data_IF_816336563367
#
_entry.id   IF_816336563367
#
_cell.length_a   1.000
_cell.length_b   1.000
_cell.length_c   1.000
_cell.angle_alpha   90.00
_cell.angle_beta   90.00
_cell.angle_gamma   90.00
#
_symmetry.space_group_name_H-M   'P 1'
#
loop_
_entity.id
_entity.type
_entity.pdbx_description
1 polymer ?
#
# COMPACT_ATOMS: atom_id res chain seq x y z
N UNK A 1 7.80 25.85 2.26
CA UNK A 1 8.16 25.05 1.47
C UNK A 1 7.55 25.18 0.31
N UNK A 2 8.03 25.46 -1.10
CA UNK A 2 7.63 25.61 -2.56
C UNK A 2 7.69 24.47 -3.07
N UNK A 3 7.10 23.99 -4.21
CA UNK A 3 7.38 22.93 -5.00
C UNK A 3 8.30 22.46 -5.23
N UNK A 4 8.94 23.33 -5.91
CA UNK A 4 10.27 23.48 -6.61
C UNK A 4 11.56 22.77 -5.26
N UNK A 5 11.52 23.24 -4.30
CA UNK A 5 12.20 22.97 -2.93
C UNK A 5 11.79 21.44 -2.40
N UNK A 6 10.21 21.29 -2.52
CA UNK A 6 9.99 19.90 -2.05
C UNK A 6 10.53 18.96 -2.87
N UNK A 7 10.86 19.40 -4.48
CA UNK A 7 11.11 18.37 -4.97
C UNK A 7 12.60 18.28 -5.41
N UNK A 8 13.15 18.66 -4.76
CA UNK A 8 14.75 18.80 -4.72
C UNK A 8 15.51 18.59 -3.35
N UNK A 9 14.66 18.20 -2.20
CA UNK A 9 14.83 17.85 -1.37
C UNK A 9 14.65 16.51 -1.22
N UNK A 10 13.36 15.37 -2.25
CA UNK A 10 13.66 14.64 -2.75
C UNK A 10 14.78 13.65 -3.69
N UNK A 11 15.18 14.56 -4.35
CA UNK A 11 16.14 14.14 -4.84
C UNK A 11 17.36 14.35 -4.61
N UNK A 12 17.76 14.90 -3.43
CA UNK A 12 19.46 15.21 -2.90
C UNK A 12 18.97 14.42 -1.46
N UNK A 13 17.92 14.01 -0.58
CA UNK A 13 17.81 13.86 0.76
C UNK A 13 17.23 12.41 1.00
N UNK A 14 16.46 11.65 -0.13
CA UNK A 14 16.26 10.68 -0.04
C UNK A 14 16.50 9.27 0.03
N UNK A 15 15.86 8.21 0.27
CA UNK A 15 16.97 6.70 0.25
C UNK A 15 17.42 6.22 -0.82
N UNK A 16 16.30 6.44 -1.79
CA UNK A 16 16.26 5.80 -2.77
C UNK A 16 17.76 5.93 -3.82
N UNK A 17 18.10 5.06 -4.59
CA UNK A 17 19.27 5.03 -4.94
C UNK A 17 19.26 5.06 -6.10
N UNK A 18 18.25 5.18 -6.93
CA UNK A 18 18.00 6.13 -8.32
C UNK A 18 16.45 7.42 -7.71
N UNK A 19 16.72 8.30 -7.18
CA UNK A 19 16.00 9.43 -7.05
C UNK A 19 15.15 9.51 -8.27
N UNK A 20 15.91 9.93 -8.98
CA UNK A 20 15.35 10.71 -10.27
C UNK A 20 14.39 9.95 -11.35
N UNK A 21 14.68 9.18 -11.20
CA UNK A 21 13.85 7.22 -11.83
C UNK A 21 12.47 7.14 -11.00
N UNK A 22 12.69 6.93 -9.96
CA UNK A 22 11.81 6.80 -8.68
C UNK A 22 10.82 8.23 -8.59
N UNK A 23 11.06 9.01 -8.53
CA UNK A 23 10.54 10.44 -8.53
C UNK A 23 9.54 10.43 -10.00
N UNK A 24 10.36 10.01 -11.36
CA UNK A 24 9.26 10.14 -12.59
C UNK A 24 8.44 9.09 -12.21
N UNK A 25 8.80 7.89 -12.19
CA UNK A 25 7.81 7.07 -11.92
C UNK A 25 6.71 7.14 -11.13
N UNK A 26 6.64 7.84 -9.91
CA UNK A 26 5.92 8.41 -9.14
C UNK A 26 5.36 9.16 -9.86
N UNK A 27 5.41 10.17 -10.17
CA UNK A 27 4.48 11.14 -11.43
C UNK A 27 3.68 10.46 -12.53
N UNK A 28 4.81 9.72 -13.52
CA UNK A 28 3.68 8.87 -14.13
C UNK A 28 2.76 8.20 -13.70
N UNK A 29 3.08 7.59 -12.55
CA UNK A 29 1.70 6.99 -11.49
C UNK A 29 0.11 7.97 -11.29
N UNK A 30 0.76 9.03 -10.52
CA UNK A 30 0.10 10.55 -10.87
C UNK A 30 -0.73 10.78 -11.80
N UNK A 31 0.10 10.92 -12.79
CA UNK A 31 -0.74 11.71 -13.96
C UNK A 31 -1.85 10.55 -14.61
N UNK A 32 -1.66 8.84 -14.70
CA UNK A 32 -2.19 8.14 -15.07
C UNK A 32 -3.51 7.87 -14.04
N UNK A 33 -3.30 8.12 -12.94
CA UNK A 33 -4.82 8.30 -11.88
C UNK A 33 -5.09 10.16 -12.03
N UNK A 34 -4.80 10.36 -12.76
CA UNK A 34 -5.31 11.81 -13.01
C UNK A 34 -5.55 12.70 -11.33
N UNK A 35 -4.53 12.30 -10.91
CA UNK A 35 -3.84 13.15 -10.14
C UNK A 35 -2.40 13.50 -9.41
N UNK A 36 -2.10 14.86 -10.58
CA UNK A 36 -1.41 15.48 -10.70
C UNK A 36 -0.76 16.47 -9.67
N UNK A 37 -1.65 16.36 -8.45
CA UNK A 37 -0.84 16.95 -6.89
C UNK A 37 0.50 16.43 -6.61
N UNK A 38 1.71 17.72 -6.12
CA UNK A 38 2.09 16.86 -5.78
C UNK A 38 2.47 16.59 -4.14
N UNK A 39 1.49 16.60 -3.93
CA UNK A 39 0.94 16.34 -2.45
C UNK A 39 0.57 14.44 -2.87
N UNK A 40 0.27 13.78 -4.09
CA UNK A 40 -0.10 12.43 -4.30
C UNK A 40 1.64 12.14 -4.48
N UNK A 41 1.66 12.32 -5.73
CA UNK A 41 3.37 12.23 -5.73
C UNK A 41 4.13 12.02 -4.31
N UNK A 42 3.95 12.71 -3.47
CA UNK A 42 4.97 12.90 -2.17
C UNK A 42 4.22 11.93 -1.38
N UNK A 43 3.41 11.39 -1.27
CA UNK A 43 2.57 10.18 -0.92
C UNK A 43 2.69 8.71 -1.15
N UNK A 44 2.96 8.84 -2.68
CA UNK A 44 3.42 7.49 -2.80
C UNK A 44 4.98 7.37 -2.88
N UNK A 45 5.83 8.19 -2.44
CA UNK A 45 7.28 7.98 -2.33
C UNK A 45 7.48 7.99 -0.74
N UNK A 46 6.57 8.45 0.07
CA UNK A 46 6.49 8.02 1.16
C UNK A 46 6.44 6.53 2.17
N UNK A 47 5.39 6.24 0.89
CA UNK A 47 4.78 4.60 1.09
C UNK A 47 5.82 3.95 0.58
N UNK A 48 6.33 4.11 -0.62
CA UNK A 48 7.41 3.28 -0.82
C UNK A 48 8.79 3.26 -0.24
N UNK A 49 9.41 4.07 0.66
CA UNK A 49 10.07 4.44 1.80
C UNK A 49 9.69 4.01 2.90
N UNK A 50 8.80 3.71 2.70
CA UNK A 50 8.14 2.86 4.72
C UNK A 50 8.39 1.35 4.02
N UNK A 51 7.99 0.90 3.24
CA UNK A 51 7.68 -0.54 2.41
C UNK A 51 9.43 -0.83 2.00
N UNK A 52 10.45 -0.06 1.99
CA UNK A 52 11.79 0.03 1.72
C UNK A 52 11.91 -0.34 -0.15
N UNK A 53 10.97 -0.01 -0.59
CA UNK A 53 11.25 -0.25 -2.34
C UNK A 53 12.44 1.27 -2.60
N UNK A 54 13.44 0.82 -2.68
CA UNK A 54 14.59 1.86 -2.83
C UNK A 54 15.15 1.89 -4.76
N UNK A 55 14.21 0.94 -5.17
CA UNK A 55 14.65 1.64 -6.67
C UNK A 55 13.64 0.70 -7.29
N UNK A 56 13.63 1.07 -8.77
CA UNK A 56 12.48 1.13 -9.44
C UNK A 56 11.96 -0.61 -10.13
N UNK A 57 12.94 -0.82 -9.85
CA UNK A 57 12.79 -2.54 -9.95
C UNK A 57 12.06 -3.19 -9.41
N UNK A 58 12.27 -2.89 -7.63
CA UNK A 58 11.55 -3.06 -6.69
C UNK A 58 10.13 -2.96 -6.92
N UNK A 59 10.05 -1.38 -6.75
CA UNK A 59 9.23 -0.86 -7.27
C UNK A 59 8.07 -1.60 -8.08
N UNK A 60 8.20 -2.03 -9.27
CA UNK A 60 7.30 -2.77 -10.48
C UNK A 60 7.28 -4.14 -10.08
N UNK A 61 8.56 -4.91 -9.28
CA UNK A 61 8.30 -6.46 -8.84
C UNK A 61 7.19 -5.98 -7.77
N UNK A 62 7.45 -5.47 -6.58
CA UNK A 62 5.85 -5.59 -6.22
C UNK A 62 4.80 -5.32 -6.27
N UNK A 63 4.74 -4.31 -7.25
CA UNK A 63 2.87 -4.10 -8.41
C UNK A 63 2.50 -5.72 -8.81
N UNK A 64 3.66 -6.01 -9.36
CA UNK A 64 3.23 -7.18 -10.22
C UNK A 64 2.83 -8.39 -9.17
N UNK A 65 3.31 -9.03 -8.23
CA UNK A 65 2.79 -9.57 -7.02
C UNK A 65 1.82 -8.94 -6.27
N UNK A 66 1.16 -8.11 -6.63
CA UNK A 66 0.27 -7.01 -5.99
C UNK A 66 -1.10 -7.19 -6.80
N UNK A 67 -0.64 -7.64 -8.32
CA UNK A 67 -1.86 -8.31 -9.23
C UNK A 67 -2.01 -9.78 -9.27
N UNK A 68 -0.68 -10.51 -8.75
CA UNK A 68 -1.01 -11.67 -8.69
C UNK A 68 -1.70 -12.47 -8.08
N UNK A 69 -1.74 -11.95 -7.00
CA UNK A 69 -2.43 -12.53 -5.20
C UNK A 69 -4.18 -11.69 -5.57
N UNK A 70 -5.04 -12.71 -4.88
CA UNK A 70 -6.19 -11.98 -4.49
C UNK A 70 -6.18 -11.26 -3.51
N UNK A 71 -6.49 -10.04 -3.44
CA UNK A 71 -6.19 -8.98 -2.24
C UNK A 71 -7.31 -9.72 -1.20
N UNK A 72 -6.69 -10.93 -0.04
CA UNK A 72 -7.07 -10.76 0.89
C UNK A 72 -6.20 -10.07 1.66
N UNK A 73 -7.04 -9.23 1.73
CA UNK A 73 -7.10 -7.61 2.86
C UNK A 73 -7.48 -8.26 4.16
N UNK A 74 -6.47 -8.99 5.00
CA UNK A 74 -7.38 -9.09 6.36
C UNK A 74 -7.24 -7.45 6.57
N UNK A 75 -8.28 -8.16 6.84
CA UNK A 75 -9.03 -7.13 7.64
C UNK A 75 -8.27 -7.21 9.17
N UNK A 76 -7.23 -6.02 9.83
CA UNK A 76 -7.08 -6.09 11.22
C UNK A 76 -8.20 -6.23 11.68
N UNK A 77 -8.25 -6.92 12.66
CA UNK A 77 -9.53 -7.79 13.16
C UNK A 77 -9.71 -6.25 13.84
N UNK A 78 -10.89 -5.82 13.93
CA UNK A 78 -11.43 -4.71 14.39
C UNK A 78 -11.73 -5.86 16.22
N UNK A 79 -11.16 -5.63 16.65
CA UNK A 79 -11.54 -6.01 18.20
C UNK A 79 -12.93 -5.57 18.19
N UNK A 80 -14.03 -6.33 18.51
CA UNK A 80 -15.84 -6.03 18.48
C UNK A 80 -15.08 -5.13 20.02
N UNK A 81 -15.51 -4.35 20.37
CA UNK A 81 -15.82 -3.98 22.06
C UNK A 81 -17.16 -4.24 22.04
N UNK A 82 -17.56 -5.62 22.00
CA UNK A 82 -18.82 -6.11 21.88
C UNK A 82 -18.20 -7.81 22.41
N UNK A 83 -19.76 -8.19 22.39
CA UNK A 83 -19.59 -9.84 22.67
C UNK A 83 -18.91 -10.82 22.23
N UNK A 84 -18.27 -11.99 22.76
CA UNK A 84 -17.85 -12.88 21.56
C UNK A 84 -18.75 -13.45 20.81
N UNK A 85 -19.20 -13.64 19.22
CA UNK A 85 -20.18 -14.14 18.60
C UNK A 85 -18.97 -15.18 18.06
N UNK A 86 -19.26 -16.74 18.34
CA UNK A 86 -18.54 -17.89 17.47
C UNK A 86 -18.69 -17.63 16.10
N UNK A 87 -17.47 -17.81 15.48
CA UNK A 87 -17.93 -17.87 13.71
C UNK A 87 -18.57 -18.69 13.16
N UNK A 88 -19.51 -19.57 14.16
CA UNK A 88 -19.91 -20.64 13.09
C UNK A 88 -20.72 -21.39 13.97
N UNK A 89 -22.38 -21.89 13.98
CA UNK A 89 -22.50 -22.89 14.68
C UNK A 89 -23.34 -24.26 13.57
N UNK A 90 -22.50 -25.67 14.02
CA UNK A 90 -22.80 -26.68 13.25
C UNK A 90 -24.38 -27.20 14.10
N UNK A 91 -25.53 -27.41 13.28
CA UNK A 91 -26.82 -27.57 13.88
C UNK A 91 -26.96 -28.85 13.40
N UNK A 92 -26.84 -30.13 14.64
CA UNK A 92 -26.80 -31.32 14.28
C UNK A 92 -28.31 -31.84 14.49
N UNK A 93 -29.20 -32.29 14.10
CA UNK A 93 -30.56 -31.93 14.27
C UNK A 93 -30.72 -33.98 14.42
N UNK A 94 -29.55 -34.67 14.48
CA UNK A 94 -29.50 -36.03 15.06
C UNK A 94 -28.94 -35.99 16.31
N UNK A 95 -28.42 -34.95 16.93
CA UNK A 95 -28.16 -35.30 18.81
C UNK A 95 -29.20 -35.75 19.71
N UNK A 96 -30.41 -35.79 19.10
CA UNK A 96 -31.22 -36.21 20.18
C UNK A 96 -31.79 -37.58 19.84
N UNK A 97 -31.36 -38.20 19.50
CA UNK A 97 -32.02 -39.98 19.06
C UNK A 97 -30.67 -40.50 19.93
N UNK A 98 -31.30 -40.97 20.98
CA UNK A 98 -30.72 -42.10 21.52
C UNK A 98 -31.22 -42.19 23.27
#
# INVERSE_FOLDING_TARGET
MNAKQQLLSWVDDSSFLQPKEVILKAMNIACANNKQRLSYVVGILKNWQNDSLLTVEEIDSHYENQNSAPKHRQSTGSFPAGRAIPGGFVLDLTAGEK
#
